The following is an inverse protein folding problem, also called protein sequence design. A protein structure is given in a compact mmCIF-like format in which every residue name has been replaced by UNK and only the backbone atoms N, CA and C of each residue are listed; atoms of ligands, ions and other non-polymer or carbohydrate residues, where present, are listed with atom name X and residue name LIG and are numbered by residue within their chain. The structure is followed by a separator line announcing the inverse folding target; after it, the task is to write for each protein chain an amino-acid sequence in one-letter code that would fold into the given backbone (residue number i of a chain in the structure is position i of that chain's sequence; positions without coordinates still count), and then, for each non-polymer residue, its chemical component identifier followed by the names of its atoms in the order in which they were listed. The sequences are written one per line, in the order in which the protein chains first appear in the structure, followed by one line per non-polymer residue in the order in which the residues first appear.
data_IF_596051348204
#
_entry.id   IF_596051348204
#
_cell.length_a   1.000
_cell.length_b   1.000
_cell.length_c   1.000
_cell.angle_alpha   90.00
_cell.angle_beta   90.00
_cell.angle_gamma   90.00
#
_symmetry.space_group_name_H-M   'P 1'
#
loop_
_entity.id
_entity.type
_entity.pdbx_description
1 polymer ?
#
# COMPACT_ATOMS: atom_id res chain seq x y z
N UNK A 1 -26.31 -51.65 -52.87
CA UNK A 1 -26.40 -50.98 -50.94
C UNK A 1 -25.25 -51.27 -50.99
N UNK A 2 -24.54 -49.95 -50.70
CA UNK A 2 -23.05 -49.71 -50.11
C UNK A 2 -23.97 -49.13 -49.03
N UNK A 3 -23.42 -49.47 -47.91
CA UNK A 3 -23.21 -48.96 -46.12
C UNK A 3 -22.14 -48.34 -45.75
N UNK A 4 -21.94 -47.13 -46.48
CA UNK A 4 -20.61 -45.86 -46.01
C UNK A 4 -21.05 -45.91 -44.21
N UNK A 5 -19.97 -46.69 -43.45
CA UNK A 5 -20.13 -46.14 -42.12
C UNK A 5 -18.90 -44.66 -41.81
N UNK A 6 -19.91 -43.88 -41.07
CA UNK A 6 -19.59 -42.38 -41.04
C UNK A 6 -18.35 -42.82 -39.28
N UNK A 7 -17.28 -42.80 -39.44
CA UNK A 7 -16.58 -42.92 -37.75
C UNK A 7 -16.79 -41.28 -37.22
N UNK A 8 -17.28 -40.82 -36.04
CA UNK A 8 -17.11 -39.65 -35.55
C UNK A 8 -16.21 -40.15 -34.59
N UNK A 9 -15.18 -39.75 -34.39
CA UNK A 9 -13.97 -39.40 -34.00
C UNK A 9 -14.73 -38.33 -32.65
N UNK A 10 -14.88 -39.25 -31.38
CA UNK A 10 -14.92 -37.99 -30.81
C UNK A 10 -13.25 -37.37 -30.09
N UNK A 11 -12.87 -36.08 -30.27
CA UNK A 11 -11.64 -35.78 -29.62
C UNK A 11 -12.07 -35.63 -28.19
N UNK A 12 -11.76 -36.35 -27.38
CA UNK A 12 -11.73 -35.94 -25.63
C UNK A 12 -10.75 -34.74 -25.74
N UNK A 13 -11.18 -34.16 -25.12
CA UNK A 13 -10.37 -32.48 -24.90
C UNK A 13 -10.03 -33.26 -23.47
N UNK A 14 -8.80 -33.92 -22.98
CA UNK A 14 -8.21 -33.80 -21.37
C UNK A 14 -8.67 -32.40 -20.78
N UNK A 15 -9.24 -31.94 -20.19
CA UNK A 15 -8.59 -31.19 -19.20
C UNK A 15 -7.77 -31.17 -18.17
N UNK A 16 -6.54 -30.72 -18.45
CA UNK A 16 -5.31 -30.72 -17.75
C UNK A 16 -5.78 -29.78 -16.46
N UNK A 17 -5.96 -30.79 -15.46
CA UNK A 17 -6.25 -30.37 -13.78
C UNK A 17 -4.98 -29.52 -13.34
N UNK A 18 -4.91 -28.27 -13.22
CA UNK A 18 -3.53 -27.44 -13.30
C UNK A 18 -2.97 -27.73 -12.13
N UNK A 19 -1.38 -28.35 -12.13
CA UNK A 19 -0.43 -28.23 -11.33
C UNK A 19 -0.35 -26.90 -10.38
N UNK A 20 -0.95 -26.29 -10.62
CA UNK A 20 -0.38 -24.44 -10.37
C UNK A 20 -0.04 -24.65 -8.63
N UNK A 21 -1.06 -25.48 -8.07
CA UNK A 21 -1.09 -25.41 -6.31
C UNK A 21 0.46 -25.93 -5.95
N UNK A 22 0.40 -27.24 -6.69
CA UNK A 22 1.64 -28.04 -6.47
C UNK A 22 2.90 -27.24 -6.67
N UNK A 23 3.41 -26.72 -8.15
CA UNK A 23 4.00 -25.63 -8.33
C UNK A 23 4.87 -24.54 -7.14
N UNK A 24 3.23 -24.05 -6.89
CA UNK A 24 3.40 -22.72 -6.08
C UNK A 24 4.07 -23.33 -4.43
N UNK A 25 3.52 -24.38 -3.87
CA UNK A 25 4.12 -25.13 -2.67
C UNK A 25 5.49 -25.38 -2.80
N UNK A 26 5.78 -25.71 -3.86
CA UNK A 26 7.38 -26.61 -4.28
C UNK A 26 8.08 -25.73 -4.48
N UNK A 27 7.93 -24.04 -5.25
CA UNK A 27 9.16 -22.89 -5.51
C UNK A 27 8.54 -21.51 -4.77
N UNK A 28 7.65 -21.54 -4.16
CA UNK A 28 7.03 -19.83 -3.07
C UNK A 28 6.71 -19.95 -2.08
N UNK A 29 6.35 -21.33 -1.61
CA UNK A 29 5.53 -21.52 -0.38
C UNK A 29 6.93 -21.27 1.05
N UNK A 30 8.06 -21.62 0.60
CA UNK A 30 9.01 -21.46 1.11
C UNK A 30 9.48 -20.20 1.83
N UNK A 31 9.00 -18.83 1.50
CA UNK A 31 9.48 -18.01 1.48
C UNK A 31 7.71 -17.37 1.88
N UNK A 32 6.28 -17.31 0.92
CA UNK A 32 5.63 -16.56 0.93
C UNK A 32 4.07 -17.61 1.49
N UNK A 33 3.14 -16.97 2.56
CA UNK A 33 2.48 -17.70 3.23
C UNK A 33 1.43 -18.03 1.96
N UNK A 34 0.73 -19.10 1.96
CA UNK A 34 -0.77 -19.30 1.12
C UNK A 34 -2.02 -18.55 1.61
N UNK A 35 -1.67 -18.60 3.47
CA UNK A 35 -2.76 -18.29 4.25
C UNK A 35 -2.43 -17.03 4.55
N UNK A 36 -3.32 -15.95 5.13
CA UNK A 36 -3.18 -14.87 6.21
C UNK A 36 -2.06 -15.22 7.22
N UNK A 37 -1.08 -15.15 7.52
CA UNK A 37 -0.87 -14.60 8.53
C UNK A 37 -1.46 -14.41 9.92
N UNK A 38 -1.26 -15.32 11.29
CA UNK A 38 -2.27 -14.76 12.42
C UNK A 38 -1.04 -13.83 13.14
N UNK A 39 -1.33 -12.86 14.18
CA UNK A 39 -0.72 -11.92 14.45
C UNK A 39 0.61 -12.18 15.31
N UNK A 40 0.85 -13.10 15.99
CA UNK A 40 2.11 -13.62 16.05
C UNK A 40 3.06 -13.83 15.48
N UNK A 41 2.74 -14.67 13.90
CA UNK A 41 3.43 -14.72 12.84
C UNK A 41 3.66 -13.55 12.45
N UNK A 42 3.62 -12.43 12.50
CA UNK A 42 3.85 -11.40 11.26
C UNK A 42 5.12 -10.67 11.42
N UNK A 43 5.84 -11.32 12.78
CA UNK A 43 7.16 -11.13 12.95
C UNK A 43 7.80 -11.61 12.00
N UNK A 44 7.67 -12.76 11.96
CA UNK A 44 8.79 -14.57 11.47
C UNK A 44 8.36 -14.25 9.87
N UNK A 45 7.41 -13.57 9.43
CA UNK A 45 7.11 -13.50 7.76
C UNK A 45 7.83 -13.15 6.90
N UNK A 46 8.72 -14.42 6.06
CA UNK A 46 10.35 -13.93 5.48
C UNK A 46 9.65 -13.04 4.03
N UNK A 47 8.55 -13.12 3.73
CA UNK A 47 8.00 -12.33 2.27
C UNK A 47 6.60 -12.16 2.78
N UNK A 48 6.44 -10.94 1.97
CA UNK A 48 4.42 -10.76 1.69
C UNK A 48 3.76 -12.26 1.56
N UNK A 49 2.42 -12.51 2.23
CA UNK A 49 1.90 -13.38 1.50
C UNK A 49 1.19 -12.98 0.86
N UNK A 50 0.42 -14.12 -0.38
CA UNK A 50 0.18 -14.19 -1.61
C UNK A 50 -0.81 -13.15 -1.63
N UNK A 51 -1.97 -13.22 -0.59
CA UNK A 51 -3.16 -12.35 -0.81
C UNK A 51 -2.43 -10.81 -0.94
N UNK A 52 -1.89 -10.54 0.18
CA UNK A 52 -1.34 -8.74 -0.03
C UNK A 52 -0.90 -8.74 -1.26
N UNK A 53 0.51 -9.72 -1.86
CA UNK A 53 1.18 -9.33 -3.06
C UNK A 53 -0.45 -9.38 -4.38
N UNK A 54 -0.99 -9.83 -4.26
CA UNK A 54 -2.01 -10.64 -5.66
C UNK A 54 -2.78 -8.99 -5.46
N UNK A 55 -3.40 -8.54 -3.93
CA UNK A 55 -4.09 -7.22 -4.08
C UNK A 55 -3.40 -6.38 -4.63
N UNK A 56 -2.39 -6.09 -4.48
CA UNK A 56 -1.47 -4.79 -4.63
C UNK A 56 -1.12 -5.15 -6.31
N UNK A 57 -0.91 -5.73 -6.75
CA UNK A 57 -0.77 -6.23 -8.50
C UNK A 57 -2.46 -6.41 -8.95
N UNK A 58 -3.28 -6.87 -8.46
CA UNK A 58 -4.71 -6.05 -8.96
C UNK A 58 -5.49 -4.37 -8.60
N UNK A 59 -4.52 -4.28 -7.40
CA UNK A 59 -5.13 -2.82 -7.20
C UNK A 59 -4.09 -1.53 -8.28
N UNK A 60 -3.06 -1.74 -8.80
CA UNK A 60 -1.60 -1.25 -9.33
C UNK A 60 -2.29 -1.50 -10.81
N UNK A 61 -2.92 -3.03 -11.44
CA UNK A 61 -2.75 -2.98 -12.98
C UNK A 61 -3.95 -3.70 -13.19
N UNK A 62 -5.22 -3.02 -14.17
CA UNK A 62 -6.62 -3.42 -13.96
C UNK A 62 -6.50 -4.61 -15.19
N UNK A 63 -5.69 -4.75 -16.15
CA UNK A 63 -5.48 -5.52 -17.42
C UNK A 63 -4.88 -6.87 -16.78
N UNK A 64 -5.90 -8.11 -16.82
CA UNK A 64 -5.12 -9.85 -15.96
C UNK A 64 -3.88 -10.13 -17.11
N UNK A 65 -3.63 -9.96 -18.10
CA UNK A 65 -3.01 -10.32 -18.66
C UNK A 65 -1.62 -9.64 -18.56
N UNK A 66 -1.53 -8.31 -17.95
CA UNK A 66 -0.40 -7.39 -17.67
C UNK A 66 -0.37 -7.83 -16.62
N UNK A 67 -1.30 -7.90 -15.43
CA UNK A 67 -0.94 -8.69 -14.01
C UNK A 67 0.23 -9.63 -14.29
N UNK A 68 -0.22 -10.67 -15.25
CA UNK A 68 0.59 -12.22 -15.45
C UNK A 68 1.87 -11.60 -15.99
N UNK A 69 2.02 -10.93 -17.17
CA UNK A 69 2.97 -10.69 -17.92
C UNK A 69 4.08 -9.34 -16.46
N UNK A 70 3.86 -9.07 -15.55
CA UNK A 70 4.42 -8.45 -14.68
C UNK A 70 4.79 -9.10 -13.58
N UNK A 71 3.64 -10.18 -13.46
CA UNK A 71 4.54 -10.80 -12.02
C UNK A 71 5.58 -11.78 -12.10
N UNK A 72 5.58 -12.33 -13.68
CA UNK A 72 6.12 -13.31 -14.41
C UNK A 72 7.51 -11.99 -14.46
N UNK A 73 7.88 -11.38 -15.48
CA UNK A 73 8.59 -10.30 -15.20
C UNK A 73 9.59 -9.94 -14.13
N UNK A 74 8.84 -9.63 -12.64
CA UNK A 74 9.24 -9.06 -11.60
C UNK A 74 9.90 -10.89 -10.96
N UNK A 75 9.39 -11.47 -11.17
CA UNK A 75 10.04 -13.00 -10.38
C UNK A 75 11.13 -13.41 -11.19
N UNK A 76 11.70 -13.36 -12.38
CA UNK A 76 12.60 -13.19 -12.99
C UNK A 76 13.98 -12.49 -13.09
N UNK A 77 13.47 -10.73 -12.85
CA UNK A 77 14.17 -9.77 -12.77
C UNK A 77 13.37 -8.88 -11.98
N UNK A 78 13.35 -9.23 -10.43
CA UNK A 78 13.26 -8.24 -9.54
C UNK A 78 14.05 -7.38 -9.36
N UNK A 79 13.12 -6.11 -9.23
CA UNK A 79 13.83 -5.14 -8.84
C UNK A 79 13.01 -3.74 -7.50
N UNK A 80 13.71 -3.00 -6.89
CA UNK A 80 13.17 -1.99 -6.07
C UNK A 80 12.12 -1.74 -7.17
N UNK A 81 12.34 -0.80 -7.58
CA UNK A 81 11.85 0.03 -8.46
C UNK A 81 10.72 -0.55 -9.50
N UNK A 82 11.05 -1.49 -10.27
CA UNK A 82 9.40 -2.15 -10.31
C UNK A 82 8.13 -2.54 -9.34
N UNK A 83 8.58 -2.71 -8.10
CA UNK A 83 7.34 -3.21 -6.94
C UNK A 83 6.35 -2.65 -7.40
N UNK A 84 4.99 -3.22 -7.08
CA UNK A 84 3.50 -2.60 -6.88
C UNK A 84 3.89 -2.47 -5.69
N UNK A 85 4.23 -2.61 -4.77
CA UNK A 85 4.08 -2.96 -3.43
C UNK A 85 4.93 -1.11 -3.04
N UNK A 86 4.19 -0.76 -2.09
CA UNK A 86 4.83 0.26 -1.45
C UNK A 86 6.19 0.32 -0.90
N UNK A 87 7.02 1.32 -0.74
CA UNK A 87 9.02 0.91 -0.67
C UNK A 87 9.37 0.80 0.47
N UNK A 88 8.22 0.82 1.76
CA UNK A 88 8.56 1.28 3.27
C UNK A 88 8.28 -1.08 2.88
N UNK A 89 7.27 -1.42 2.32
CA UNK A 89 8.02 -3.09 2.32
C UNK A 89 8.73 -4.02 1.52
N UNK A 90 9.61 -3.24 0.34
CA UNK A 90 10.64 -3.30 0.16
C UNK A 90 11.65 -2.97 1.21
N UNK A 91 11.49 -1.87 1.79
CA UNK A 91 12.67 -1.56 3.43
C UNK A 91 12.73 -3.05 4.23
N UNK A 92 11.25 -3.55 4.50
CA UNK A 92 11.11 -4.30 5.37
C UNK A 92 11.57 -6.01 4.49
N UNK A 93 11.09 -6.07 3.69
CA UNK A 93 10.95 -7.82 2.81
C UNK A 93 12.40 -7.80 2.26
N UNK A 94 13.00 -6.40 1.81
CA UNK A 94 13.36 -7.11 0.50
C UNK A 94 13.28 -6.71 -0.72
N UNK A 95 14.39 -6.89 -1.99
CA UNK A 95 14.02 -7.27 -2.91
C UNK A 95 13.71 -9.00 -3.40
N UNK A 96 12.60 -9.44 -3.57
CA UNK A 96 12.66 -10.84 -3.96
C UNK A 96 14.21 -11.18 -4.92
N UNK A 97 14.58 -12.63 -4.25
CA UNK A 97 15.68 -13.35 -5.27
C UNK A 97 15.03 -13.68 -6.36
N UNK A 98 16.01 -13.88 -7.96
CA UNK A 98 15.69 -13.63 -8.98
C UNK A 98 15.27 -15.71 -9.14
N UNK A 99 14.37 -15.80 -9.29
CA UNK A 99 13.73 -17.16 -10.02
C UNK A 99 14.16 -17.60 -11.56
N UNK A 100 15.33 -16.98 -12.06
CA UNK A 100 15.53 -17.06 -13.73
C UNK A 100 16.34 -18.97 -13.32
N UNK A 101 16.45 -19.46 -14.53
CA UNK A 101 16.85 -20.30 -14.46
C UNK A 101 16.13 -21.64 -13.20
N UNK A 102 15.62 -20.91 -12.36
CA UNK A 102 15.12 -22.06 -10.86
C UNK A 102 14.02 -22.55 -11.41
N UNK A 103 12.64 -21.60 -12.28
CA UNK A 103 11.77 -22.13 -12.26
C UNK A 103 11.26 -21.62 -13.91
N UNK A 104 10.59 -22.59 -14.87
CA UNK A 104 10.67 -22.75 -15.93
C UNK A 104 9.59 -21.80 -16.12
N UNK A 105 9.42 -20.93 -18.00
CA UNK A 105 8.79 -20.47 -18.30
C UNK A 105 7.25 -20.92 -18.05
N UNK A 106 7.11 -22.53 -18.90
CA UNK A 106 5.80 -22.95 -18.28
C UNK A 106 5.20 -23.38 -17.06
N UNK A 107 6.32 -23.57 -16.03
CA UNK A 107 5.63 -23.58 -14.85
C UNK A 107 5.34 -22.14 -14.05
N UNK A 108 6.32 -20.85 -14.52
CA UNK A 108 5.92 -20.02 -14.05
C UNK A 108 4.64 -19.18 -14.39
N UNK A 109 3.89 -19.91 -15.63
CA UNK A 109 2.60 -19.60 -16.23
C UNK A 109 2.02 -20.08 -15.78
N UNK A 110 1.97 -21.06 -15.10
CA UNK A 110 0.83 -22.16 -14.44
C UNK A 110 0.43 -21.48 -12.88
N UNK A 111 1.87 -21.31 -12.68
CA UNK A 111 1.81 -20.35 -11.05
C UNK A 111 0.99 -19.41 -11.21
N UNK A 112 1.54 -18.56 -12.14
CA UNK A 112 0.57 -17.27 -12.10
C UNK A 112 -0.81 -17.07 -12.18
N UNK A 113 -0.95 -18.24 -13.42
CA UNK A 113 -2.70 -18.65 -13.80
C UNK A 113 -3.42 -18.55 -12.12
N UNK A 114 -2.69 -19.71 -11.13
CA UNK A 114 -3.21 -20.41 -10.03
C UNK A 114 -3.26 -19.07 -8.99
N UNK A 115 -2.41 -18.22 -8.59
CA UNK A 115 -2.18 -17.46 -8.25
C UNK A 115 -3.09 -16.19 -8.50
N UNK A 116 -3.82 -15.57 -9.55
CA UNK A 116 -4.09 -14.87 -9.51
C UNK A 116 -5.53 -14.95 -9.73
N UNK A 117 -5.78 -16.40 -9.81
CA UNK A 117 -7.51 -17.20 -9.82
C UNK A 117 -7.34 -17.36 -8.21
N UNK A 118 -6.93 -17.48 -7.41
CA UNK A 118 -6.71 -17.88 -6.37
C UNK A 118 -6.70 -16.63 -5.38
N UNK A 119 -5.67 -15.92 -5.60
CA UNK A 119 -5.48 -14.98 -4.56
C UNK A 119 -6.30 -13.51 -4.98
N UNK A 120 -6.59 -12.42 -4.02
CA UNK A 120 -6.63 -12.45 -2.64
C UNK A 120 -7.82 -12.88 -2.75
N UNK A 121 -7.96 -14.23 -1.70
CA UNK A 121 -9.03 -14.59 -0.61
C UNK A 121 -10.16 -13.40 -0.46
N UNK A 122 -11.50 -13.71 -0.78
CA UNK A 122 -12.65 -13.12 -0.47
C UNK A 122 -12.48 -11.85 1.06
N UNK A 123 -12.48 -13.47 1.94
CA UNK A 123 -12.01 -13.03 3.47
C UNK A 123 -11.16 -11.76 3.81
N UNK A 124 -9.92 -11.71 2.89
CA UNK A 124 -8.66 -10.91 3.05
C UNK A 124 -9.25 -9.44 2.67
N UNK A 125 -9.54 -9.42 1.61
CA UNK A 125 -10.43 -8.41 1.05
C UNK A 125 -11.10 -7.47 1.85
N UNK A 126 -12.16 -8.44 2.53
CA UNK A 126 -12.96 -7.80 3.36
C UNK A 126 -12.13 -7.48 4.60
N UNK A 127 -11.63 -8.17 5.26
CA UNK A 127 -10.69 -7.66 6.31
C UNK A 127 -9.74 -6.62 6.38
N UNK A 128 -9.39 -6.16 5.13
CA UNK A 128 -8.39 -4.83 4.30
C UNK A 128 -9.31 -4.09 4.24
N UNK A 129 -10.40 -4.03 3.68
CA UNK A 129 -11.70 -3.24 3.34
C UNK A 129 -11.82 -2.62 5.13
N UNK A 130 -12.62 -3.27 5.67
CA UNK A 130 -12.47 -2.71 7.32
C UNK A 130 -11.18 -2.48 8.07
N UNK A 131 -10.21 -2.78 8.00
CA UNK A 131 -8.92 -2.19 8.55
C UNK A 131 -8.56 -0.60 7.87
N UNK A 132 -8.48 -0.57 6.63
CA UNK A 132 -8.45 0.78 5.71
C UNK A 132 -9.48 1.52 6.37
N UNK A 133 -10.89 0.99 6.35
CA UNK A 133 -11.79 1.94 7.14
C UNK A 133 -11.85 2.41 8.59
N UNK A 134 -11.33 1.85 9.78
CA UNK A 134 -11.02 1.65 10.79
C UNK A 134 -10.08 2.93 10.99
N UNK A 135 -8.73 2.48 9.97
CA UNK A 135 -7.96 3.05 10.17
C UNK A 135 -7.93 4.71 9.26
N UNK A 136 -8.97 4.68 8.85
CA UNK A 136 -9.37 6.42 8.13
C UNK A 136 -9.73 7.03 9.31
N UNK A 137 -10.96 6.33 10.14
CA UNK A 137 -11.65 6.77 11.06
C UNK A 137 -10.49 7.33 12.17
N UNK A 138 -9.54 6.23 12.90
CA UNK A 138 -8.59 6.83 13.90
C UNK A 138 -7.80 7.49 13.39
N UNK A 139 -7.42 7.73 11.99
CA UNK A 139 -6.31 9.11 11.48
C UNK A 139 -7.60 9.93 11.38
N UNK A 140 -8.46 10.53 11.64
CA UNK A 140 -9.37 11.23 11.46
C UNK A 140 -9.38 12.15 13.49
N UNK A 141 -9.75 11.07 13.85
CA UNK A 141 -9.61 10.94 15.64
C UNK A 141 -8.49 11.76 16.15
N UNK A 142 -7.62 11.70 15.55
CA UNK A 142 -6.20 11.75 15.84
C UNK A 142 -5.21 12.88 15.37
N UNK A 143 -6.06 13.44 14.56
CA UNK A 143 -5.49 13.98 13.59
C UNK A 143 -5.56 15.54 14.41
N UNK A 144 -3.92 16.15 14.01
CA UNK A 144 -3.31 17.26 14.44
C UNK A 144 -3.96 18.68 13.91
N UNK A 145 -4.73 18.23 12.39
CA UNK A 145 -5.19 19.37 11.45
C UNK A 145 -6.19 19.43 11.76
N UNK A 146 -6.48 21.04 11.41
CA UNK A 146 -7.78 21.75 11.76
C UNK A 146 -8.57 21.15 10.23
N UNK A 147 -7.78 21.03 8.96
CA UNK A 147 -8.28 20.51 8.13
C UNK A 147 -7.96 19.27 7.20
N UNK A 148 -9.17 18.57 7.35
CA UNK A 148 -8.89 17.14 6.79
C UNK A 148 -9.56 16.75 5.96
N UNK A 149 -9.55 17.74 4.99
CA UNK A 149 -10.42 17.17 3.55
C UNK A 149 -9.22 15.95 2.57
N UNK A 150 -9.75 15.43 2.14
CA UNK A 150 -9.26 14.16 0.81
C UNK A 150 -8.35 15.19 -0.15
N UNK A 151 -8.68 16.68 -0.57
CA UNK A 151 -7.75 17.60 -1.43
C UNK A 151 -6.62 17.51 -0.88
N UNK A 152 -6.37 17.50 0.36
CA UNK A 152 -5.25 17.73 0.96
C UNK A 152 -4.63 16.51 1.47
N UNK A 153 -3.63 15.93 0.67
CA UNK A 153 -3.07 14.94 0.47
C UNK A 153 -1.47 15.09 1.88
N UNK A 154 -1.23 13.90 2.36
CA UNK A 154 0.00 13.48 3.35
C UNK A 154 0.87 13.62 2.22
N UNK A 155 1.98 14.95 2.14
CA UNK A 155 2.41 14.53 1.14
C UNK A 155 3.85 13.49 1.42
N UNK A 156 4.04 13.74 2.66
CA UNK A 156 5.34 12.60 3.67
C UNK A 156 4.90 11.52 3.18
N UNK A 157 3.78 10.84 3.15
CA UNK A 157 2.89 9.05 3.46
C UNK A 157 3.14 9.44 1.52
N UNK A 158 2.72 9.80 0.51
CA UNK A 158 3.16 9.30 -0.51
C UNK A 158 4.27 9.71 -1.25
N UNK A 159 5.45 10.21 -0.98
CA UNK A 159 6.61 10.02 -1.02
C UNK A 159 7.24 9.07 -0.78
N UNK A 160 7.00 8.36 1.09
CA UNK A 160 7.83 7.08 1.25
C UNK A 160 7.34 6.25 0.46
N UNK A 161 5.96 6.48 0.22
CA UNK A 161 5.27 4.87 -0.60
C UNK A 161 5.51 5.30 -1.91
N UNK A 162 6.42 5.88 -2.48
CA UNK A 162 6.71 6.22 -3.95
C UNK A 162 8.20 6.18 -4.30
N UNK A 163 8.87 6.02 -2.88
CA UNK A 163 10.62 6.95 -3.00
C UNK A 163 11.26 6.03 -3.98
N UNK A 164 11.54 5.30 -4.16
CA UNK A 164 12.29 4.09 -4.94
C UNK A 164 11.94 3.56 -6.60
N UNK A 165 10.43 4.22 -6.86
CA UNK A 165 9.75 3.93 -8.08
C UNK A 165 10.64 4.73 -9.29
N UNK A 166 10.80 3.43 -10.15
CA UNK A 166 10.87 4.21 -11.62
C UNK A 166 10.02 5.39 -11.94
N UNK A 167 8.89 5.10 -11.90
CA UNK A 167 7.63 5.88 -12.33
C UNK A 167 7.64 7.44 -11.81
N UNK A 168 8.21 7.38 -10.32
CA UNK A 168 8.32 8.43 -9.68
C UNK A 168 9.76 9.26 -10.13
N UNK A 169 10.95 9.02 -10.23
CA UNK A 169 12.00 9.56 -11.03
C UNK A 169 12.92 10.01 -10.39
N UNK A 170 12.88 10.46 -8.87
CA UNK A 170 13.52 11.23 -8.32
C UNK A 170 14.98 11.80 -8.12
N UNK A 171 15.60 12.92 -8.65
CA UNK A 171 17.02 12.96 -8.48
C UNK A 171 17.74 13.00 -7.09
N UNK A 172 18.66 12.87 -7.12
CA UNK A 172 19.53 12.76 -5.88
C UNK A 172 19.13 14.06 -5.35
N UNK A 173 19.02 15.33 -6.04
CA UNK A 173 19.01 16.38 -5.36
C UNK A 173 17.37 16.81 -4.89
N UNK A 174 16.32 16.25 -5.71
CA UNK A 174 15.48 16.45 -5.13
C UNK A 174 15.27 15.38 -3.84
N UNK A 175 15.51 14.44 -3.64
CA UNK A 175 16.09 13.44 -2.55
C UNK A 175 16.06 14.24 -1.04
N UNK A 176 17.33 14.92 -1.43
CA UNK A 176 17.96 15.93 -0.92
C UNK A 176 17.29 16.84 -0.32
N UNK A 177 16.34 17.51 -0.68
CA UNK A 177 15.31 18.74 -1.01
C UNK A 177 14.14 18.31 0.07
N UNK A 178 13.79 17.48 -0.21
CA UNK A 178 12.79 16.57 0.24
C UNK A 178 12.72 15.97 1.60
N UNK A 179 13.76 15.69 1.59
CA UNK A 179 14.48 15.14 3.11
C UNK A 179 14.37 16.15 3.97
N UNK A 180 14.83 17.53 3.73
CA UNK A 180 14.69 18.45 4.47
C UNK A 180 13.20 18.68 4.96
N UNK A 181 12.54 19.10 3.97
CA UNK A 181 10.82 19.62 4.32
C UNK A 181 10.20 18.70 4.89
N UNK A 182 10.84 17.24 4.48
CA UNK A 182 9.54 15.79 5.52
C UNK A 182 10.53 16.07 6.84
N UNK A 183 11.84 16.53 7.35
CA UNK A 183 12.06 16.80 8.50
C UNK A 183 11.75 18.12 9.51
N UNK A 184 11.54 18.59 8.88
CA UNK A 184 10.97 20.34 9.46
C UNK A 184 9.61 19.95 9.36
N UNK A 185 8.35 19.25 8.71
CA UNK A 185 7.33 19.31 8.86
C UNK A 185 7.07 18.12 9.65
N UNK A 186 7.64 17.11 10.14
CA UNK A 186 7.39 16.36 10.81
C UNK A 186 7.90 16.45 12.22
N UNK A 187 9.11 17.57 12.74
CA UNK A 187 9.40 17.93 13.55
C UNK A 187 7.94 18.90 14.14
N UNK A 188 7.73 20.03 13.21
CA UNK A 188 6.85 21.10 13.93
C UNK A 188 5.52 20.62 14.18
N UNK A 189 4.85 19.36 13.60
CA UNK A 189 3.90 18.37 13.76
C UNK A 189 3.59 17.84 15.06
N UNK A 190 5.59 17.40 15.30
CA UNK A 190 5.34 16.31 16.60
C UNK A 190 5.40 16.93 17.48
N UNK A 191 5.59 17.98 17.90
CA UNK A 191 5.41 18.99 19.13
C UNK A 191 4.20 19.21 19.02
N UNK A 192 3.58 20.05 18.26
CA UNK A 192 2.40 20.39 18.57
C UNK A 192 1.20 19.03 18.73
N UNK A 193 1.48 17.95 18.00
CA UNK A 193 0.41 16.85 18.88
C UNK A 193 0.59 16.21 19.90
N UNK A 194 1.75 16.16 20.81
CA UNK A 194 2.16 15.97 22.09
C UNK A 194 0.96 16.75 22.80
N UNK A 195 1.44 18.98 22.77
CA UNK A 195 0.54 19.84 23.18
C UNK A 195 -1.18 19.39 23.47
N UNK A 196 -1.48 19.23 21.90
CA UNK A 196 -2.53 18.98 21.74
C UNK A 196 -3.41 17.66 22.67
N UNK A 197 -2.56 16.68 22.61
CA UNK A 197 -3.11 15.57 23.54
C UNK A 197 -3.08 16.07 25.06
N UNK A 198 -2.54 16.80 25.47
CA UNK A 198 -2.49 16.96 26.81
C UNK A 198 -4.12 18.03 26.68
N UNK A 199 -4.02 18.99 26.35
CA UNK A 199 -5.46 19.81 26.20
C UNK A 199 -6.85 18.85 25.98
N UNK A 200 -6.34 18.16 24.92
CA UNK A 200 -8.04 17.07 24.71
C UNK A 200 -8.16 16.09 25.78
N UNK A 201 -7.19 16.28 26.36
CA UNK A 201 -7.01 15.13 27.52
C UNK A 201 -7.67 15.55 28.82
N UNK A 202 -7.21 17.31 28.67
CA UNK A 202 -7.59 17.89 29.81
C UNK A 202 -9.46 18.36 29.79
N UNK A 203 -9.76 18.47 28.78
CA UNK A 203 -11.24 19.37 28.25
C UNK A 203 -11.59 17.59 28.28
N UNK A 204 -11.53 16.27 27.83
CA UNK A 204 -12.39 14.95 28.76
C UNK A 204 -12.55 14.98 29.86
N UNK A 205 -11.52 15.17 30.70
CA UNK A 205 -11.81 14.75 32.10
C UNK A 205 -12.39 15.90 32.48
N UNK A 206 -12.41 17.37 32.08
CA UNK A 206 -13.50 18.16 32.76
C UNK A 206 -14.59 17.76 32.91
N UNK A 207 -15.13 17.34 31.31
CA UNK A 207 -16.51 16.82 31.08
C UNK A 207 -16.68 15.44 31.61
N UNK A 208 -16.09 14.74 32.20
CA UNK A 208 -16.35 13.67 32.87
C UNK A 208 -16.74 13.91 33.71
N UNK A 209 -16.03 14.89 34.89
CA UNK A 209 -16.44 15.44 36.19
C UNK A 209 -17.27 16.33 36.28
N UNK A 210 -17.85 16.51 34.69
CA UNK A 210 -18.82 17.39 34.86
C UNK A 210 -18.89 18.93 35.23
N UNK A 211 -17.65 19.74 35.23
CA UNK A 211 -17.57 20.89 35.37
C UNK A 211 -18.12 21.95 34.22
N UNK A 212 -18.50 23.23 34.60
CA UNK A 212 -19.36 24.00 33.69
C UNK A 212 -18.49 23.80 32.72
N UNK A 213 -19.11 23.85 31.25
CA UNK A 213 -18.48 24.27 29.69
C UNK A 213 -17.77 25.37 29.68
N UNK A 214 -17.79 26.45 30.42
CA UNK A 214 -16.98 27.49 30.42
C UNK A 214 -15.61 27.60 30.88
N UNK A 215 -15.28 26.37 31.77
CA UNK A 215 -13.86 26.06 32.68
C UNK A 215 -13.06 25.89 31.41
N UNK A 216 -13.47 25.15 29.93
CA UNK A 216 -12.58 24.55 29.44
C UNK A 216 -12.20 25.78 28.39
N UNK A 217 -13.03 26.84 28.00
CA UNK A 217 -13.13 27.81 26.93
C UNK A 217 -11.67 28.32 26.22
N UNK A 218 -10.58 28.49 27.29
CA UNK A 218 -9.69 29.19 27.17
C UNK A 218 -8.51 27.79 26.78
N UNK A 219 -8.98 26.28 26.65
CA UNK A 219 -8.20 25.49 26.38
C UNK A 219 -8.73 25.35 25.23
N UNK A 220 -10.19 24.96 24.64
CA UNK A 220 -10.29 25.09 23.43
C UNK A 220 -10.14 26.08 22.45
N UNK A 221 -9.78 27.41 23.11
CA UNK A 221 -9.23 27.99 22.06
C UNK A 221 -7.53 27.96 21.59
N UNK A 222 -6.67 27.44 22.71
CA UNK A 222 -5.07 27.35 22.30
C UNK A 222 -5.13 25.45 21.61
N UNK A 223 -6.22 24.89 21.82
CA UNK A 223 -6.85 23.63 20.94
C UNK A 223 -6.74 24.33 19.28
N UNK A 224 -7.57 25.22 19.34
CA UNK A 224 -8.00 25.60 17.47
C UNK A 224 -6.73 26.41 17.42
N UNK A 225 -5.94 26.80 17.69
CA UNK A 225 -4.93 27.43 17.60
C UNK A 225 -3.84 26.47 17.20
N UNK A 226 -3.55 25.69 18.33
CA UNK A 226 -2.40 24.73 17.67
C UNK A 226 -3.26 23.86 16.22
N UNK A 227 -3.99 23.36 16.31
CA UNK A 227 -4.36 22.84 15.00
C UNK A 227 -4.68 23.78 13.59
N UNK A 228 -5.01 25.13 13.96
CA UNK A 228 -4.74 26.05 12.91
C UNK A 228 -2.89 25.78 12.98
N UNK A 229 -2.13 26.33 13.40
CA UNK A 229 -0.69 26.22 13.35
C UNK A 229 0.25 24.79 12.52
N UNK A 230 -0.63 23.59 12.92
CA UNK A 230 -0.41 22.76 12.51
C UNK A 230 -1.37 22.11 11.15
N UNK A 231 -1.85 22.92 10.71
CA UNK A 231 -2.49 22.88 9.05
C UNK A 231 -1.35 23.87 8.63
N UNK A 232 -1.34 24.73 8.69
CA UNK A 232 -0.12 26.00 8.37
C UNK A 232 0.88 25.11 7.47
N UNK A 233 1.44 24.16 8.68
CA UNK A 233 3.12 23.24 8.12
C UNK A 233 2.28 22.46 7.35
N UNK A 234 1.47 21.86 7.64
CA UNK A 234 0.89 20.85 6.39
C UNK A 234 0.72 21.62 4.90
N UNK A 235 0.18 22.49 4.57
CA UNK A 235 -0.19 23.01 3.55
C UNK A 235 1.32 23.76 3.23
N UNK A 236 2.47 24.55 4.15
CA UNK A 236 3.59 24.56 3.78
C UNK A 236 4.35 23.51 3.05
N UNK A 237 4.24 22.56 3.76
CA UNK A 237 5.07 20.94 3.65
C UNK A 237 4.18 20.35 1.57
N UNK A 238 2.99 20.48 1.35
CA UNK A 238 2.17 20.14 0.06
C UNK A 238 3.37 21.25 -0.58
N UNK A 239 2.94 22.81 -0.77
CA UNK A 239 3.52 23.78 -1.31
C UNK A 239 5.16 23.39 -1.46
N UNK A 240 5.35 23.59 -0.40
CA UNK A 240 7.21 22.54 -0.90
C UNK A 240 7.73 21.31 -1.31
N UNK A 241 6.37 20.61 -0.97
CA UNK A 241 7.01 19.52 -1.92
C UNK A 241 6.99 19.71 -3.56
N UNK A 242 5.81 20.10 -3.77
CA UNK A 242 5.24 20.51 -5.23
C UNK A 242 6.44 21.32 -5.62
N UNK A 243 6.79 22.46 -5.55
CA UNK A 243 8.03 23.25 -6.09
C UNK A 243 9.36 22.16 -6.15
N UNK A 244 9.88 21.20 -5.57
CA UNK A 244 10.93 20.25 -5.86
C UNK A 244 10.47 19.48 -6.90
N UNK A 245 9.15 18.95 -6.80
CA UNK A 245 9.06 18.15 -8.07
C UNK A 245 8.71 18.83 -9.31
N UNK A 246 8.71 18.02 -10.63
CA UNK A 246 8.29 17.99 -12.05
C UNK A 246 6.62 18.46 -11.95
N UNK A 247 5.98 19.05 -13.22
CA UNK A 247 4.48 18.96 -12.96
C UNK A 247 4.40 17.56 -13.28
N UNK A 248 5.10 16.31 -14.14
CA UNK A 248 5.17 14.94 -14.43
C UNK A 248 4.74 14.08 -13.22
N UNK A 249 6.00 14.18 -12.23
CA UNK A 249 6.25 13.82 -10.87
C UNK A 249 4.83 13.91 -10.06
N UNK A 250 4.46 15.49 -10.04
CA UNK A 250 2.88 15.91 -9.18
C UNK A 250 1.74 15.16 -9.89
N UNK A 251 1.78 14.81 -10.74
CA UNK A 251 0.52 13.94 -11.53
C UNK A 251 0.99 12.67 -11.04
N UNK A 252 1.94 12.39 -11.22
CA UNK A 252 2.00 11.00 -10.80
C UNK A 252 1.89 10.97 -9.23
N UNK A 253 2.02 11.61 -8.68
CA UNK A 253 1.50 11.31 -7.06
C UNK A 253 0.25 12.00 -6.83
N UNK A 254 -0.50 12.83 -7.61
CA UNK A 254 -1.70 13.51 -7.50
C UNK A 254 -2.34 13.54 -8.68
N UNK A 255 -2.80 12.42 -9.55
CA UNK A 255 -3.40 12.53 -10.71
C UNK A 255 -4.80 13.35 -11.13
N UNK A 256 -5.53 13.98 -9.96
CA UNK A 256 -6.67 14.56 -9.53
C UNK A 256 -6.61 15.62 -9.45
N UNK A 257 -5.05 16.19 -9.42
CA UNK A 257 -4.84 17.94 -9.11
C UNK A 257 -4.65 18.47 -10.53
N UNK A 258 -5.08 17.80 -11.57
CA UNK A 258 -4.78 18.52 -12.65
C UNK A 258 -6.16 19.24 -13.62
#
# INVERSE_FOLDING_TARGET
MKRTLLFLGAATAVAFAGNGEALVKKHCASCHMLKKPEPLEMEAVKAPPFDAVVFHVKDAISDAGEQKMFMIDYIQDPDASKSVCESNKVTKFGVMPSMKGQVTEAELNEIMDYLLETYPHPEFVSMLNEILKNDALAALKSSPFLINNSNLPHMTKLLIQNWDKAKLGLTAEQKEKLLIVRKETMNGVAEIRKKLKVLEFDVADAMMDREDPKSVEKLLEEIAKLKLEATKIHIKCISETTSILSEEQVAVLLPFWN
#
